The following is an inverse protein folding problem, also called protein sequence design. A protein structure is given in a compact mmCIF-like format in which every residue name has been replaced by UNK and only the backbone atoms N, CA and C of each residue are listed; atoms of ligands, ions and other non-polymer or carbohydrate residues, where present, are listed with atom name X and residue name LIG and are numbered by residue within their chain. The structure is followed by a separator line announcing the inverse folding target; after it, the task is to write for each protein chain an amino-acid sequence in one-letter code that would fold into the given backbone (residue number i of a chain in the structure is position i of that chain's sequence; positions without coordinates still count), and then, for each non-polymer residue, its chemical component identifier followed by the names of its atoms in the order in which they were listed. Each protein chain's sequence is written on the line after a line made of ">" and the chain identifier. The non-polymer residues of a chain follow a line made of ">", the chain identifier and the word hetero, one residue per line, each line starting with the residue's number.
data_IF_999598114714
#
_entry.id   IF_999598114714
#
_cell.length_a   1.000
_cell.length_b   1.000
_cell.length_c   1.000
_cell.angle_alpha   90.00
_cell.angle_beta   90.00
_cell.angle_gamma   90.00
#
_symmetry.space_group_name_H-M   'P 1'
#
loop_
_entity.id
_entity.type
_entity.pdbx_description
1 polymer ?
#
# COMPACT_ATOMS: atom_id res chain seq x y z
N UNK A 1 5.30 -32.23 -7.54
CA UNK A 1 4.38 -31.01 -6.65
C UNK A 1 5.12 -30.26 -6.57
N UNK A 2 5.06 -28.95 -6.32
CA UNK A 2 5.92 -27.32 -5.86
C UNK A 2 5.28 -27.18 -4.91
N UNK A 3 5.82 -27.19 -3.83
CA UNK A 3 5.78 -26.72 -2.51
C UNK A 3 5.13 -25.70 -2.86
N UNK A 4 4.16 -25.70 -2.15
CA UNK A 4 2.50 -24.09 -1.87
C UNK A 4 3.54 -23.08 -0.14
N UNK A 5 4.22 -22.23 -0.25
CA UNK A 5 4.58 -21.55 0.39
C UNK A 5 3.88 -20.61 0.74
N UNK A 6 3.01 -19.76 1.61
CA UNK A 6 2.33 -18.77 1.94
C UNK A 6 2.71 -18.08 3.15
N UNK A 7 3.36 -17.21 2.85
CA UNK A 7 3.85 -16.24 4.30
C UNK A 7 2.87 -14.60 4.11
N UNK A 8 1.98 -14.82 4.94
CA UNK A 8 1.21 -13.27 5.35
C UNK A 8 1.69 -12.65 5.97
N UNK A 9 2.26 -11.67 5.92
CA UNK A 9 2.19 -10.22 6.72
C UNK A 9 1.76 -8.98 5.85
N UNK A 10 0.64 -8.48 6.24
CA UNK A 10 0.49 -7.98 7.73
C UNK A 10 -0.71 -8.53 8.30
N UNK A 11 -1.18 -8.26 9.31
CA UNK A 11 -2.57 -8.52 10.20
C UNK A 11 -3.12 -7.33 8.90
N UNK A 12 -4.66 -7.96 8.60
CA UNK A 12 -5.50 -7.00 7.57
C UNK A 12 -7.19 -6.90 8.16
N UNK A 13 -7.36 -5.68 8.39
CA UNK A 13 -8.66 -5.70 9.05
C UNK A 13 -9.22 -4.36 7.73
N UNK A 14 -10.05 -4.99 7.56
CA UNK A 14 -10.97 -4.16 6.18
C UNK A 14 -12.26 -4.68 6.30
N UNK A 15 -12.48 -3.08 5.67
CA UNK A 15 -14.36 -2.61 6.53
C UNK A 15 -14.86 -1.55 6.47
N UNK A 16 -16.05 -0.88 6.85
CA UNK A 16 -16.45 0.08 6.89
C UNK A 16 -15.69 1.07 8.45
N UNK A 17 -15.17 1.75 8.50
CA UNK A 17 -15.26 2.76 9.86
C UNK A 17 -13.90 2.21 10.11
N UNK A 18 -12.83 0.97 9.88
CA UNK A 18 -11.66 0.50 10.76
C UNK A 18 -10.77 1.47 10.81
N UNK A 19 -10.36 2.55 10.17
CA UNK A 19 -9.40 3.38 10.72
C UNK A 19 -9.75 4.13 11.93
N UNK A 20 -10.95 4.05 12.15
CA UNK A 20 -11.31 4.91 13.96
C UNK A 20 -10.44 3.76 15.17
N UNK A 21 -9.78 2.67 14.46
CA UNK A 21 -8.99 1.38 15.25
C UNK A 21 -7.83 1.96 14.76
N UNK A 22 -7.34 2.49 14.61
CA UNK A 22 -6.08 2.86 13.98
C UNK A 22 -4.89 3.38 15.07
N UNK A 23 -5.82 4.06 16.34
CA UNK A 23 -4.64 4.58 17.82
C UNK A 23 -4.90 3.12 18.37
N UNK A 24 -5.70 2.65 18.90
CA UNK A 24 -5.57 1.64 19.45
C UNK A 24 -4.87 0.19 18.95
N UNK A 25 -4.83 0.10 17.68
CA UNK A 25 -3.72 -1.17 17.17
C UNK A 25 -2.45 -0.78 17.31
N UNK A 26 -1.92 1.02 17.13
CA UNK A 26 -1.11 1.37 16.81
C UNK A 26 0.20 1.23 18.22
N UNK A 27 -0.81 1.09 19.30
CA UNK A 27 0.06 0.94 20.36
C UNK A 27 0.66 -0.36 21.15
N UNK A 28 0.30 -1.21 20.39
CA UNK A 28 1.17 -2.45 20.24
C UNK A 28 2.62 -1.92 19.70
N UNK A 29 2.69 -1.34 18.69
CA UNK A 29 4.26 -1.10 17.93
C UNK A 29 5.10 -0.04 18.50
N UNK A 30 4.20 1.19 19.45
CA UNK A 30 4.58 1.93 20.22
C UNK A 30 4.38 3.20 20.14
N UNK A 31 4.54 4.35 20.60
CA UNK A 31 3.88 5.62 20.79
C UNK A 31 4.55 6.69 20.85
N UNK A 32 5.10 6.75 19.39
CA UNK A 32 5.69 7.99 18.19
C UNK A 32 5.76 7.68 17.49
N UNK A 33 5.18 8.34 16.10
CA UNK A 33 5.32 7.68 14.81
C UNK A 33 5.46 9.03 13.53
N UNK A 34 5.79 8.20 12.71
CA UNK A 34 5.71 9.80 11.39
C UNK A 34 4.91 9.52 10.79
N UNK A 35 3.53 9.76 10.40
CA UNK A 35 2.14 10.05 9.43
C UNK A 35 3.00 10.63 7.73
N UNK A 36 2.93 9.49 7.02
CA UNK A 36 3.37 10.07 5.75
C UNK A 36 1.98 9.92 5.37
N UNK A 37 1.42 10.95 4.56
CA UNK A 37 0.12 11.19 4.45
C UNK A 37 0.05 12.06 2.83
N UNK A 38 -0.36 11.26 2.18
CA UNK A 38 -0.82 11.72 0.53
C UNK A 38 -1.61 13.67 0.52
N UNK A 39 -1.12 14.80 -0.08
CA UNK A 39 -1.70 15.52 0.51
C UNK A 39 -2.71 15.92 0.12
N UNK A 40 -3.83 14.92 -0.96
CA UNK A 40 -4.94 14.99 -1.36
C UNK A 40 -5.65 14.47 0.17
N UNK A 41 -5.33 14.06 0.97
CA UNK A 41 -5.74 13.84 1.98
C UNK A 41 -6.65 14.81 3.09
N UNK A 42 -5.65 16.16 3.29
CA UNK A 42 -5.63 17.54 3.88
C UNK A 42 -6.72 17.85 2.76
N UNK A 43 -7.06 18.18 1.83
CA UNK A 43 -7.84 18.77 1.00
C UNK A 43 -9.17 18.61 1.28
N UNK A 44 -9.25 17.33 0.84
CA UNK A 44 -10.92 16.37 1.07
C UNK A 44 -10.75 16.35 2.70
N UNK A 45 -10.36 16.69 4.09
CA UNK A 45 -10.55 16.60 5.61
C UNK A 45 -10.39 14.84 5.89
N UNK A 46 -10.01 14.34 4.75
CA UNK A 46 -9.85 12.99 5.23
C UNK A 46 -8.63 12.56 5.98
N UNK A 47 -7.84 13.95 6.30
CA UNK A 47 -6.67 13.78 7.20
C UNK A 47 -7.03 13.39 9.00
N UNK A 48 -8.00 14.47 8.81
CA UNK A 48 -8.73 14.42 10.65
C UNK A 48 -9.27 13.01 11.08
N UNK A 49 -9.67 12.45 10.05
CA UNK A 49 -10.12 10.97 10.30
C UNK A 49 -8.91 9.65 10.88
N UNK A 50 -7.56 10.31 9.83
CA UNK A 50 -6.46 9.12 10.44
C UNK A 50 -5.60 9.84 11.42
N UNK A 51 -6.07 11.10 11.95
CA UNK A 51 -5.42 11.47 12.86
C UNK A 51 -5.86 11.81 14.33
N UNK A 52 -7.30 11.72 14.02
CA UNK A 52 -7.47 12.05 15.33
C UNK A 52 -8.25 10.23 15.99
N UNK A 53 -7.78 9.41 16.05
CA UNK A 53 -7.88 8.48 16.65
C UNK A 53 -6.47 7.80 17.30
N UNK A 54 -5.27 8.37 17.09
CA UNK A 54 -4.09 8.33 17.27
C UNK A 54 -4.54 9.42 18.33
N UNK A 55 -4.50 11.07 18.59
CA UNK A 55 -4.39 12.51 19.25
C UNK A 55 -5.75 11.22 20.67
N UNK A 56 -6.46 10.52 20.27
CA UNK A 56 -7.40 10.42 21.40
C UNK A 56 -6.79 9.49 22.26
N UNK A 57 -5.96 8.30 21.73
CA UNK A 57 -5.29 7.66 22.33
C UNK A 57 -3.53 8.32 22.75
N UNK A 58 -3.42 9.67 22.77
CA UNK A 58 -2.32 10.20 23.67
C UNK A 58 -1.16 9.84 22.12
N UNK A 59 -1.25 9.26 21.30
CA UNK A 59 -0.12 8.63 20.43
C UNK A 59 0.58 9.98 19.93
N UNK A 60 2.10 10.47 20.16
CA UNK A 60 3.10 10.91 19.54
C UNK A 60 2.82 11.15 18.52
N UNK A 61 3.27 12.04 16.70
CA UNK A 61 2.89 12.20 15.89
C UNK A 61 3.06 13.39 14.95
N UNK A 62 3.62 13.10 13.87
CA UNK A 62 4.41 14.03 13.18
C UNK A 62 4.06 13.57 11.95
N UNK A 63 2.98 14.93 11.07
CA UNK A 63 2.33 14.57 9.25
C UNK A 63 3.68 15.40 8.94
N UNK A 64 4.07 14.28 7.35
CA UNK A 64 4.75 14.40 6.96
C UNK A 64 4.32 14.39 5.14
N UNK A 65 3.48 15.61 4.56
CA UNK A 65 2.82 15.37 3.28
C UNK A 65 3.21 15.87 2.02
N UNK A 66 5.02 16.44 2.20
CA UNK A 66 5.62 16.80 1.21
C UNK A 66 5.81 15.96 0.02
N UNK A 67 5.01 15.39 -0.51
CA UNK A 67 5.08 13.81 -1.09
C UNK A 67 5.24 14.31 -2.78
N UNK A 68 6.10 14.11 -3.64
CA UNK A 68 6.21 14.76 -5.10
C UNK A 68 5.40 13.71 -5.73
N UNK A 69 5.25 14.13 -7.03
CA UNK A 69 4.44 13.06 -8.00
C UNK A 69 5.05 11.49 -7.95
N UNK A 70 5.84 11.00 -7.66
CA UNK A 70 6.36 9.75 -8.01
C UNK A 70 7.27 9.20 -6.44
N UNK A 71 6.63 7.86 -6.04
CA UNK A 71 8.00 7.46 -5.10
C UNK A 71 9.27 7.74 -5.10
N UNK A 72 10.06 8.71 -5.17
CA UNK A 72 11.60 9.01 -5.41
C UNK A 72 12.81 8.97 -4.67
N UNK A 73 14.03 8.90 -4.73
CA UNK A 73 14.69 8.85 -3.70
C UNK A 73 15.20 9.95 -3.02
N UNK A 74 14.89 11.28 -3.46
CA UNK A 74 15.33 12.24 -2.94
C UNK A 74 14.20 12.38 -1.84
N UNK A 75 12.95 12.46 -1.86
CA UNK A 75 12.02 12.36 -0.67
C UNK A 75 11.87 11.88 0.16
N UNK A 76 12.54 10.22 -0.09
CA UNK A 76 12.80 9.24 0.71
C UNK A 76 14.05 9.31 1.56
N UNK A 77 15.50 10.29 1.31
CA UNK A 77 15.78 10.75 1.83
C UNK A 77 15.50 11.79 2.55
N UNK A 78 14.67 12.65 2.52
CA UNK A 78 14.19 13.44 3.25
C UNK A 78 13.18 12.41 4.33
N UNK A 79 12.25 12.18 3.97
CA UNK A 79 11.96 10.96 4.86
C UNK A 79 12.82 10.20 6.14
N UNK A 80 13.49 10.03 5.41
CA UNK A 80 14.42 8.82 6.29
C UNK A 80 15.36 10.12 7.51
N UNK A 81 15.91 11.40 6.98
CA UNK A 81 16.18 12.22 7.89
C UNK A 81 15.75 12.67 8.81
N UNK A 82 14.68 12.96 8.51
CA UNK A 82 13.23 13.72 9.07
C UNK A 82 12.97 12.28 10.39
N UNK A 83 12.22 11.06 9.96
CA UNK A 83 12.02 10.21 10.81
C UNK A 83 13.62 9.50 11.68
N UNK A 84 14.80 9.49 11.66
CA UNK A 84 15.71 9.16 12.36
C UNK A 84 16.37 10.38 13.40
N UNK A 85 15.93 11.81 12.84
CA UNK A 85 16.06 12.98 13.53
C UNK A 85 14.76 13.33 15.01
N UNK A 86 13.71 12.41 14.86
CA UNK A 86 12.49 12.69 15.30
C UNK A 86 12.01 11.19 16.54
N UNK A 87 13.49 10.21 16.48
CA UNK A 87 13.25 9.26 17.19
C UNK A 87 11.85 8.50 17.39
N UNK A 88 11.48 8.37 16.05
CA UNK A 88 10.17 7.74 16.00
C UNK A 88 10.22 6.07 16.26
N UNK A 89 9.13 5.65 16.37
CA UNK A 89 9.09 3.88 17.13
C UNK A 89 8.47 3.34 15.59
N UNK A 90 7.62 4.36 14.73
CA UNK A 90 6.94 3.59 13.36
C UNK A 90 6.80 4.63 12.66
N UNK A 91 6.31 4.01 11.33
CA UNK A 91 5.65 5.02 10.28
C UNK A 91 4.01 4.60 9.91
N UNK A 92 3.46 5.28 9.59
CA UNK A 92 1.61 4.72 9.44
C UNK A 92 1.64 5.66 7.88
N UNK A 93 1.23 5.14 7.46
CA UNK A 93 1.84 5.31 5.82
C UNK A 93 -0.46 5.63 4.97
N UNK A 94 -0.82 6.64 4.97
CA UNK A 94 -2.01 7.29 4.38
C UNK A 94 -2.07 7.75 2.90
N UNK A 95 -2.32 6.78 2.15
CA UNK A 95 -2.60 7.32 0.65
C UNK A 95 -2.24 5.99 -0.18
N UNK A 96 -2.21 6.47 -1.10
CA UNK A 96 -2.12 5.12 -2.47
C UNK A 96 -0.70 4.77 -2.98
N UNK A 97 -0.19 4.18 -3.77
CA UNK A 97 0.67 3.23 -4.21
C UNK A 97 1.96 4.09 -3.72
N UNK A 98 1.95 5.11 -4.42
CA UNK A 98 3.61 6.25 -3.96
C UNK A 98 3.65 6.05 -2.29
N UNK A 99 2.59 6.71 -1.37
CA UNK A 99 2.70 7.06 -0.04
C UNK A 99 3.26 5.38 0.49
N UNK A 100 2.10 4.40 -0.09
CA UNK A 100 3.09 3.01 1.01
C UNK A 100 3.96 2.83 0.46
N UNK A 101 4.60 2.73 -0.90
CA UNK A 101 6.33 2.59 -1.11
C UNK A 101 7.95 2.89 -0.49
N UNK A 102 7.13 4.97 -0.48
CA UNK A 102 8.06 5.57 0.22
C UNK A 102 7.88 4.96 1.74
N UNK A 103 6.75 4.83 2.41
CA UNK A 103 6.68 4.37 3.64
C UNK A 103 7.26 3.42 4.09
N UNK A 104 7.20 2.66 3.30
CA UNK A 104 8.14 0.95 3.10
C UNK A 104 9.24 1.06 3.01
N UNK A 105 9.77 1.66 2.06
CA UNK A 105 11.38 1.73 2.14
C UNK A 105 11.82 2.52 3.23
N UNK A 106 10.98 3.45 3.49
CA UNK A 106 11.50 4.23 4.96
C UNK A 106 11.88 3.34 6.07
N UNK A 107 10.74 2.47 6.30
CA UNK A 107 10.89 1.64 7.29
C UNK A 107 11.92 0.47 6.97
N UNK A 108 12.09 -0.27 6.17
CA UNK A 108 13.16 -0.73 5.55
C UNK A 108 14.88 -0.35 6.16
N UNK A 109 14.86 0.76 5.24
CA UNK A 109 16.16 1.19 5.27
C UNK A 109 16.38 2.62 6.85
N UNK A 110 15.54 2.19 7.36
CA UNK A 110 15.61 3.17 8.70
C UNK A 110 17.07 2.99 9.67
N UNK A 111 17.06 1.80 9.70
CA UNK A 111 18.33 1.84 10.51
C UNK A 111 19.62 1.28 9.46
N UNK A 112 19.48 1.21 8.13
CA UNK A 112 20.59 1.32 7.19
C UNK A 112 21.37 1.91 7.70
N UNK A 113 22.88 1.71 7.29
CA UNK A 113 24.10 3.01 7.38
C UNK A 113 24.27 3.98 6.17
N UNK A 114 23.41 2.88 5.13
CA UNK A 114 23.94 3.67 3.77
C UNK A 114 22.89 4.58 3.19
N UNK A 115 22.92 5.16 2.00
CA UNK A 115 21.58 5.90 1.35
C UNK A 115 20.93 5.27 0.79
N UNK A 116 19.60 5.48 0.57
CA UNK A 116 18.68 5.20 -0.19
C UNK A 116 19.14 4.50 -1.64
N UNK A 117 20.21 5.26 -2.37
CA UNK A 117 21.36 5.29 -3.92
C UNK A 117 21.68 4.18 -3.57
N UNK A 118 22.59 3.75 -2.39
CA UNK A 118 23.09 2.24 -2.31
C UNK A 118 22.44 0.80 -2.58
N UNK A 119 20.89 1.68 -2.22
CA UNK A 119 20.17 -0.21 -2.32
C UNK A 119 19.17 0.14 -3.82
N UNK A 120 19.34 0.69 -4.31
CA UNK A 120 18.77 1.13 -5.40
C UNK A 120 19.77 0.68 -6.74
N UNK A 121 21.20 0.96 -6.69
CA UNK A 121 21.88 0.26 -7.08
C UNK A 121 22.15 -1.29 -6.85
N UNK A 122 21.20 -2.02 -6.04
CA UNK A 122 21.20 -3.52 -5.66
C UNK A 122 21.77 -3.69 -4.50
N UNK A 123 22.34 -3.03 -3.55
CA UNK A 123 22.39 -3.23 -2.09
C UNK A 123 20.99 -4.13 -1.39
N UNK A 124 21.39 -5.00 -0.53
CA UNK A 124 20.26 -5.68 -0.21
C UNK A 124 19.77 -4.78 1.55
N UNK A 125 19.07 -4.82 2.21
CA UNK A 125 18.61 -4.10 3.44
C UNK A 125 18.97 -5.29 4.29
N UNK A 126 19.72 -5.02 5.51
CA UNK A 126 20.04 -5.89 6.66
C UNK A 126 19.72 -5.88 7.80
N UNK A 127 19.80 -4.38 8.00
CA UNK A 127 19.91 -4.37 9.54
C UNK A 127 17.95 -4.19 9.65
N UNK A 128 17.79 -4.23 10.89
CA UNK A 128 16.44 -4.58 11.99
C UNK A 128 15.42 -3.34 11.20
N UNK A 129 14.03 -3.41 11.05
CA UNK A 129 13.18 -2.36 10.38
C UNK A 129 12.21 -1.85 11.34
N UNK A 130 11.74 -0.81 11.21
CA UNK A 130 10.74 -0.12 12.44
C UNK A 130 9.11 -1.02 11.49
N UNK A 131 8.18 -0.72 12.60
CA UNK A 131 7.02 -1.11 12.37
C UNK A 131 6.38 -0.10 11.35
N UNK A 132 5.45 -0.79 10.12
CA UNK A 132 4.48 0.12 9.55
C UNK A 132 3.41 -0.40 9.62
N UNK A 133 2.00 0.41 9.52
CA UNK A 133 1.03 0.56 9.33
C UNK A 133 0.56 1.12 8.14
N UNK A 134 -0.36 0.53 7.42
CA UNK A 134 -0.84 1.01 6.39
C UNK A 134 -1.99 1.22 6.22
N UNK A 135 -2.59 2.53 5.66
CA UNK A 135 -4.03 3.09 5.76
C UNK A 135 -4.24 3.82 4.23
N UNK A 136 -4.24 2.60 3.35
CA UNK A 136 -4.60 2.79 1.98
C UNK A 136 -6.02 3.74 1.31
N UNK A 137 -5.90 4.43 0.89
CA UNK A 137 -7.06 5.17 0.45
C UNK A 137 -7.47 4.74 -1.00
N UNK A 138 -6.86 3.62 -1.78
CA UNK A 138 -6.87 3.51 -3.14
C UNK A 138 -7.28 1.59 -2.85
N UNK A 139 -8.20 1.27 -3.86
CA UNK A 139 -8.71 0.10 -3.51
C UNK A 139 -7.83 -1.10 -3.68
N UNK A 140 -6.53 -0.87 -4.63
CA UNK A 140 -5.78 -1.89 -4.29
C UNK A 140 -4.29 -1.38 -4.52
N UNK A 141 -3.24 -2.18 -4.10
CA UNK A 141 -1.71 -2.27 -4.06
C UNK A 141 -1.04 -3.34 -4.95
N UNK A 142 -0.13 -2.99 -5.40
CA UNK A 142 0.66 -4.52 -6.54
C UNK A 142 1.31 -4.80 -5.45
N UNK A 143 2.20 -3.99 -4.41
CA UNK A 143 2.97 -4.55 -3.48
C UNK A 143 2.97 -4.50 -2.18
N UNK A 144 2.20 -3.63 -1.61
CA UNK A 144 1.54 -3.65 -0.01
C UNK A 144 2.04 -5.27 0.37
N UNK A 145 1.92 -6.53 0.12
CA UNK A 145 1.76 -7.90 0.29
C UNK A 145 3.23 -8.38 0.18
N UNK A 146 4.27 -7.69 -0.78
CA UNK A 146 5.22 -8.42 -1.59
C UNK A 146 7.01 -8.04 -0.42
N UNK A 147 7.83 -8.56 -0.96
CA UNK A 147 8.81 -7.81 -0.37
C UNK A 147 10.01 -7.03 -0.97
N UNK A 148 8.81 -6.08 -2.13
CA UNK A 148 9.41 -5.34 -3.22
C UNK A 148 8.83 -3.86 -3.03
N UNK A 149 9.56 -2.90 -3.00
CA UNK A 149 9.30 -1.17 -3.52
C UNK A 149 9.59 -0.86 -4.63
N UNK A 150 8.49 -0.42 -5.23
CA UNK A 150 9.07 0.48 -5.94
C UNK A 150 9.21 1.57 -5.93
N UNK A 151 10.36 2.28 -6.56
CA UNK A 151 11.20 3.46 -6.38
C UNK A 151 11.37 4.29 -7.74
N UNK A 152 11.44 5.73 -7.78
CA UNK A 152 11.88 6.65 -8.86
C UNK A 152 13.26 6.61 -8.34
N UNK A 153 14.68 6.62 -8.98
CA UNK A 153 15.30 7.15 -9.24
C UNK A 153 15.85 8.26 -9.32
N UNK A 154 15.97 9.13 -8.43
CA UNK A 154 15.92 10.49 -8.62
C UNK A 154 16.76 11.75 -9.64
N UNK A 155 18.45 10.39 -9.95
CA UNK A 155 19.14 10.62 -10.67
C UNK A 155 18.87 10.37 -12.09
N UNK A 156 18.20 9.30 -12.52
CA UNK A 156 18.13 8.92 -13.25
C UNK A 156 16.70 9.09 -14.13
N UNK A 157 15.61 9.34 -13.54
CA UNK A 157 14.41 8.89 -13.44
C UNK A 157 13.87 7.76 -14.02
N UNK A 158 14.31 6.59 -13.57
CA UNK A 158 14.27 5.27 -13.70
C UNK A 158 13.11 4.61 -12.72
N UNK A 159 12.32 4.05 -13.29
CA UNK A 159 11.53 2.53 -12.03
C UNK A 159 12.51 2.30 -11.95
N UNK A 160 12.88 2.15 -10.66
CA UNK A 160 13.64 0.65 -9.79
C UNK A 160 12.87 -0.21 -9.08
N UNK A 161 12.93 -1.05 -8.65
CA UNK A 161 12.25 -2.19 -7.86
C UNK A 161 13.84 -2.44 -6.58
N UNK A 162 13.64 -2.25 -5.75
CA UNK A 162 13.98 -2.61 -3.97
C UNK A 162 13.54 -3.89 -3.86
N UNK A 163 14.38 -4.88 -3.19
CA UNK A 163 13.91 -5.69 -2.48
C UNK A 163 14.49 -5.88 -0.70
N UNK A 164 13.05 -5.79 -0.05
CA UNK A 164 13.34 -5.11 1.22
C UNK A 164 12.73 -6.44 2.38
N UNK A 165 13.24 -6.62 3.17
CA UNK A 165 13.24 -7.73 4.24
C UNK A 165 11.68 -7.99 4.40
N UNK A 166 10.65 -8.95 4.64
CA UNK A 166 9.71 -9.33 5.13
C UNK A 166 9.43 -9.42 6.50
N UNK A 167 7.80 -8.99 6.15
CA UNK A 167 7.27 -8.13 7.86
C UNK A 167 7.61 -7.27 8.15
N UNK A 168 7.74 -5.95 7.47
CA UNK A 168 7.47 -4.38 7.72
C UNK A 168 6.48 -4.06 8.11
N UNK A 169 5.30 -4.05 7.48
CA UNK A 169 4.22 -3.60 7.61
C UNK A 169 3.43 -4.63 8.29
N UNK A 170 3.20 -4.52 9.75
CA UNK A 170 2.38 -5.01 10.97
C UNK A 170 1.11 -4.95 10.49
N UNK A 171 0.69 -3.72 10.11
CA UNK A 171 -1.08 -3.95 9.97
C UNK A 171 -1.74 -2.98 8.94
N UNK A 172 -2.54 -3.60 8.00
CA UNK A 172 -3.18 -2.92 7.17
C UNK A 172 -4.80 -2.56 7.35
N UNK A 173 -5.02 -1.31 7.66
CA UNK A 173 -6.23 -0.27 8.28
C UNK A 173 -7.24 -0.02 6.18
N UNK A 174 -7.91 -1.18 6.04
CA UNK A 174 -8.81 -1.03 4.58
C UNK A 174 -9.74 -0.31 4.47
N UNK A 175 -10.01 0.77 4.92
CA UNK A 175 -11.74 1.37 5.58
C UNK A 175 -11.93 2.03 3.50
N UNK A 176 -13.03 1.51 3.37
CA UNK A 176 -13.91 2.17 2.20
C UNK A 176 -14.22 3.62 2.24
N UNK A 177 -14.35 4.21 3.32
CA UNK A 177 -14.74 5.33 3.49
C UNK A 177 -13.82 6.31 3.08
N UNK A 178 -12.73 5.87 3.10
CA UNK A 178 -11.36 6.78 2.60
C UNK A 178 -11.31 6.66 1.35
N UNK A 179 -12.06 5.58 0.44
CA UNK A 179 -11.83 5.94 -0.89
C UNK A 179 -13.12 6.49 -1.69
N UNK A 180 -13.85 7.56 -0.87
CA UNK A 180 -15.06 8.37 -1.18
C UNK A 180 -14.77 9.61 -1.54
N UNK A 181 -13.27 9.60 -1.34
CA UNK A 181 -12.87 10.89 -1.69
C UNK A 181 -11.84 11.15 -3.11
N UNK A 182 -12.47 9.80 -4.09
CA UNK A 182 -12.03 9.88 -5.46
C UNK A 182 -12.98 10.49 -5.94
N UNK A 183 -12.69 10.87 -7.53
CA UNK A 183 -13.57 11.21 -8.60
C UNK A 183 -14.18 9.92 -9.11
N UNK A 184 -14.75 9.48 -9.51
CA UNK A 184 -16.07 8.52 -10.39
C UNK A 184 -14.56 8.00 -11.51
N UNK A 185 -13.86 9.10 -12.20
CA UNK A 185 -12.80 8.66 -13.51
C UNK A 185 -11.56 7.77 -12.56
N UNK A 186 -11.38 8.44 -11.50
CA UNK A 186 -10.04 7.78 -10.93
C UNK A 186 -10.95 6.19 -10.63
N UNK A 187 -11.83 6.46 -9.48
CA UNK A 187 -12.58 4.94 -8.97
C UNK A 187 -12.65 3.72 -10.50
N UNK A 188 -13.14 4.71 -11.61
CA UNK A 188 -13.16 3.62 -12.82
C UNK A 188 -11.79 3.01 -13.07
N UNK A 189 -10.77 4.10 -13.34
CA UNK A 189 -9.25 3.71 -13.17
C UNK A 189 -8.71 2.74 -12.70
N UNK A 190 -9.16 2.99 -11.29
CA UNK A 190 -8.77 1.84 -10.09
C UNK A 190 -9.12 0.82 -9.97
N UNK A 191 -10.49 0.76 -11.03
CA UNK A 191 -11.42 -0.47 -11.23
C UNK A 191 -10.69 -1.58 -11.93
N UNK A 192 -10.46 -0.80 -13.15
CA UNK A 192 -9.33 -1.29 -14.06
C UNK A 192 -8.38 -1.53 -13.80
N UNK A 193 -7.34 -1.44 -13.25
CA UNK A 193 -6.08 -1.57 -12.65
C UNK A 193 -6.28 -2.76 -11.84
N UNK A 194 -7.44 -3.02 -11.20
CA UNK A 194 -7.78 -4.26 -10.34
C UNK A 194 -8.04 -5.10 -11.27
N UNK A 195 -8.59 -4.89 -11.98
CA UNK A 195 -8.97 -6.13 -13.49
C UNK A 195 -7.59 -6.79 -13.59
N UNK A 196 -7.03 -5.69 -14.25
CA UNK A 196 -5.77 -6.09 -15.11
C UNK A 196 -4.67 -6.50 -14.39
N UNK A 197 -4.59 -6.17 -12.69
CA UNK A 197 -3.67 -7.13 -12.16
C UNK A 197 -4.59 -8.68 -11.24
N UNK A 198 -5.26 -8.90 -11.51
CA UNK A 198 -6.22 -9.97 -11.15
C UNK A 198 -6.22 -10.79 -12.42
N UNK A 199 -6.38 -10.15 -13.78
CA UNK A 199 -5.87 -11.28 -14.49
C UNK A 199 -4.52 -11.16 -14.82
N UNK A 200 -3.35 -10.69 -14.76
CA UNK A 200 -1.86 -10.92 -14.69
C UNK A 200 -1.98 -12.10 -13.49
N UNK A 201 -2.05 -11.80 -12.30
CA UNK A 201 -2.16 -12.83 -11.31
C UNK A 201 -2.42 -14.49 -11.76
N UNK A 202 -3.97 -14.00 -12.34
CA UNK A 202 -4.30 -15.59 -12.99
C UNK A 202 -3.69 -16.39 -13.99
N UNK A 203 -3.29 -15.61 -14.82
CA UNK A 203 -2.07 -15.69 -16.20
C UNK A 203 -0.91 -16.19 -15.11
N UNK A 204 -0.50 -15.80 -14.59
CA UNK A 204 0.90 -15.86 -14.32
C UNK A 204 1.61 -17.71 -13.70
N UNK A 205 2.58 -17.79 -14.39
CA UNK A 205 3.30 -19.40 -14.22
C UNK A 205 3.38 -19.69 -12.81
N UNK A 206 3.73 -18.63 -12.03
CA UNK A 206 3.50 -18.86 -10.72
C UNK A 206 2.01 -19.11 -9.93
N UNK A 207 1.10 -19.22 -10.65
CA UNK A 207 -0.45 -19.00 -9.93
C UNK A 207 -0.20 -20.22 -9.38
N UNK A 208 -1.40 -20.36 -7.79
CA UNK A 208 -1.34 -21.35 -7.44
C UNK A 208 -2.97 -21.81 -7.37
N UNK A 209 -3.32 -22.70 -6.70
CA UNK A 209 -4.74 -22.62 -6.45
C UNK A 209 -5.05 -21.77 -5.22
N UNK A 210 -4.33 -21.05 -4.37
CA UNK A 210 -4.68 -20.31 -3.49
C UNK A 210 -4.57 -18.86 -4.13
N UNK A 211 -4.01 -18.57 -5.62
CA UNK A 211 -3.83 -17.04 -5.48
C UNK A 211 -5.01 -16.87 -7.18
N UNK A 212 -5.54 -18.28 -7.39
CA UNK A 212 -6.58 -18.78 -8.17
C UNK A 212 -7.79 -18.53 -7.50
N UNK A 213 -7.96 -18.92 -6.18
CA UNK A 213 -8.93 -18.72 -5.61
C UNK A 213 -9.27 -17.12 -5.41
N UNK A 214 -8.12 -16.53 -4.68
CA UNK A 214 -8.57 -14.76 -4.84
C UNK A 214 -8.92 -14.51 -5.29
N UNK A 215 -8.26 -14.21 -7.15
CA UNK A 215 -8.46 -13.77 -7.76
C UNK A 215 -9.78 -13.77 -8.73
N UNK A 216 -10.10 -15.49 -8.56
CA UNK A 216 -11.99 -15.51 -9.17
C UNK A 216 -12.81 -15.10 -8.03
N UNK A 217 -12.42 -15.01 -6.43
CA UNK A 217 -13.03 -14.14 -6.37
C UNK A 217 -13.34 -12.96 -6.12
N UNK A 218 -11.91 -12.27 -6.15
CA UNK A 218 -12.02 -10.96 -6.60
C UNK A 218 -12.74 -10.52 -8.02
N UNK A 219 -12.63 -10.68 -8.77
CA UNK A 219 -13.99 -10.69 -10.06
C UNK A 219 -14.93 -10.84 -10.18
N UNK A 220 -15.12 -11.97 -9.06
CA UNK A 220 -16.70 -11.90 -9.23
C UNK A 220 -17.37 -11.21 -8.14
N UNK A 221 -16.57 -10.01 -7.32
CA UNK A 221 -17.07 -8.98 -6.60
C UNK A 221 -16.67 -7.62 -7.38
N UNK A 222 -16.06 -7.41 -8.26
CA UNK A 222 -16.17 -6.49 -9.15
C UNK A 222 -17.21 -6.57 -9.96
N UNK A 223 -17.68 -7.61 -10.86
CA UNK A 223 -18.81 -7.79 -11.34
C UNK A 223 -20.06 -7.57 -10.36
N UNK A 224 -20.26 -8.00 -9.54
CA UNK A 224 -21.34 -7.68 -8.03
C UNK A 224 -21.17 -6.22 -8.23
N UNK A 225 -20.37 -5.28 -8.13
CA UNK A 225 -20.47 -4.15 -7.74
C UNK A 225 -20.49 -2.96 -8.99
N UNK A 226 -20.07 -3.53 -10.17
CA UNK A 226 -20.44 -2.95 -11.70
C UNK A 226 -22.07 -3.12 -11.73
N UNK A 227 -22.46 -4.34 -11.90
CA UNK A 227 -23.80 -4.73 -12.19
C UNK A 227 -25.25 -4.62 -11.21
N UNK A 228 -24.90 -4.50 -10.15
CA UNK A 228 -25.69 -5.18 -9.31
C UNK A 228 -25.55 -6.83 -9.47
N UNK A 229 -25.68 -7.41 -8.28
CA UNK A 229 -26.18 -9.18 -8.92
C UNK A 229 -27.95 -9.21 -8.33
N UNK A 230 -28.34 -9.62 -9.72
CA UNK A 230 -29.80 -9.66 -9.49
C UNK A 230 -30.47 -11.13 -8.46
N UNK A 231 -29.21 -12.02 -7.86
CA UNK A 231 -29.31 -13.33 -7.29
C UNK A 231 -28.59 -12.68 -5.85
N UNK A 232 -27.85 -12.14 -5.25
CA UNK A 232 -27.56 -11.69 -3.85
C UNK A 232 -28.57 -10.40 -3.59
N UNK A 233 -29.60 -11.08 -2.95
CA UNK A 233 -30.11 -10.09 -1.63
C UNK A 233 -28.87 -9.35 -0.91
N UNK A 234 -27.90 -9.15 -1.06
CA UNK A 234 -26.68 -8.39 -0.29
C UNK A 234 -26.60 -6.62 -0.54
N UNK A 235 -27.08 -6.47 0.41
CA UNK A 235 -27.08 -4.71 0.55
C UNK A 235 -25.85 -4.07 0.63
N UNK A 236 -24.77 -5.01 0.18
CA UNK A 236 -22.93 -4.43 0.30
C UNK A 236 -23.08 -3.48 -0.82
N UNK A 237 -22.64 -2.26 -0.06
CA UNK A 237 -22.42 -1.31 -1.07
C UNK A 237 -21.32 -1.39 -2.27
N UNK A 238 -21.22 -0.89 -3.36
CA UNK A 238 -20.69 -1.20 -4.48
C UNK A 238 -19.07 -0.80 -3.88
N UNK A 239 -18.68 0.19 -3.11
CA UNK A 239 -17.45 0.63 -2.64
C UNK A 239 -16.97 -0.52 -1.66
N UNK A 240 -17.41 -1.31 -1.03
CA UNK A 240 -17.01 -2.08 -0.33
C UNK A 240 -16.99 -3.60 -0.75
N UNK A 241 -17.56 -3.60 -2.04
CA UNK A 241 -16.85 -4.92 -2.58
C UNK A 241 -15.72 -4.59 -3.30
N UNK A 242 -15.72 -3.85 -4.44
CA UNK A 242 -14.24 -2.48 -4.90
C UNK A 242 -12.71 -3.02 -3.93
N UNK A 243 -13.48 -2.70 -2.78
CA UNK A 243 -11.88 -2.72 -1.54
C UNK A 243 -11.82 -4.14 -1.43
N UNK A 244 -12.93 -5.33 -1.08
CA UNK A 244 -12.34 -6.34 -0.75
C UNK A 244 -12.37 -6.90 -2.17
N UNK A 245 -12.43 -6.70 -3.44
CA UNK A 245 -11.96 -7.28 -4.83
C UNK A 245 -10.55 -6.63 -4.48
N UNK A 246 -10.26 -5.84 -4.58
CA UNK A 246 -9.10 -4.82 -4.86
C UNK A 246 -7.95 -5.36 -3.63
N UNK A 247 -8.20 -5.43 -2.88
CA UNK A 247 -7.10 -6.20 -1.60
C UNK A 247 -7.04 -7.74 -1.86
N UNK A 248 -8.38 -8.39 -2.63
CA UNK A 248 -7.75 -10.01 -3.18
C UNK A 248 -7.11 -10.41 -4.01
N UNK A 249 -7.34 -9.44 -4.62
CA UNK A 249 -6.69 -9.00 -6.03
C UNK A 249 -5.06 -8.89 -5.76
N UNK A 250 -4.66 -8.10 -4.72
CA UNK A 250 -3.72 -7.20 -4.02
C UNK A 250 -2.89 -8.84 -3.82
N UNK A 251 -4.00 -9.63 -2.67
CA UNK A 251 -3.05 -10.64 -2.24
C UNK A 251 -2.65 -11.99 -3.26
N UNK A 252 -3.54 -11.91 -4.46
CA UNK A 252 -3.25 -13.25 -5.36
C UNK A 252 -2.15 -12.42 -5.98
N UNK A 253 -2.15 -11.66 -6.45
CA UNK A 253 -0.64 -10.76 -7.07
C UNK A 253 0.76 -11.18 -6.64
N UNK A 254 0.44 -11.14 -4.89
CA UNK A 254 1.70 -10.88 -4.30
C UNK A 254 1.97 -12.73 -4.13
N UNK A 255 1.19 -13.53 -3.87
CA UNK A 255 0.85 -14.63 -3.91
C UNK A 255 1.57 -15.60 -5.53
N UNK A 256 2.26 -14.24 -6.71
CA UNK A 256 2.26 -14.99 -8.05
C UNK A 256 3.82 -13.79 -8.10
N UNK A 257 3.53 -13.14 -9.14
CA UNK A 257 4.37 -11.99 -9.19
C UNK A 257 3.55 -11.17 -9.93
N UNK A 258 4.55 -9.49 -10.13
CA UNK A 258 3.93 -8.73 -10.81
C UNK A 258 4.28 -9.13 -12.52
N UNK A 259 3.40 -8.62 -13.27
CA UNK A 259 3.73 -9.03 -15.34
C UNK A 259 4.03 -8.36 -15.72
N UNK A 260 3.65 -7.70 -16.63
CA UNK A 260 4.02 -6.97 -17.90
C UNK A 260 3.42 -5.65 -17.48
N UNK A 261 2.10 -5.64 -17.67
CA UNK A 261 1.23 -4.58 -17.67
C UNK A 261 1.64 -3.52 -16.08
N UNK A 262 1.57 -4.95 -14.80
CA UNK A 262 2.41 -4.03 -13.50
C UNK A 262 3.30 -3.04 -13.82
N UNK A 263 4.04 -3.77 -14.37
CA UNK A 263 5.54 -3.33 -15.01
C UNK A 263 5.96 -1.76 -15.62
N UNK A 264 5.01 -2.10 -16.42
CA UNK A 264 4.92 -1.22 -17.42
C UNK A 264 4.33 0.37 -17.10
N UNK A 265 2.92 0.40 -16.44
CA UNK A 265 2.45 0.98 -15.47
C UNK A 265 3.16 2.06 -15.08
N UNK A 266 3.89 1.25 -13.54
CA UNK A 266 4.97 1.71 -13.04
C UNK A 266 6.10 2.45 -13.64
N UNK A 267 6.58 2.06 -15.13
CA UNK A 267 7.43 3.00 -15.62
C UNK A 267 7.29 3.95 -16.41
N UNK A 268 5.84 4.11 -16.96
CA UNK A 268 5.62 5.07 -17.60
C UNK A 268 5.05 6.49 -16.65
N UNK A 269 4.34 5.61 -14.98
CA UNK A 269 4.38 6.84 -14.54
C UNK A 269 5.61 7.23 -13.46
N UNK A 270 6.66 7.08 -13.26
CA UNK A 270 7.51 7.08 -13.27
C UNK A 270 7.84 8.18 -14.28
N UNK A 271 8.05 7.60 -15.57
CA UNK A 271 8.67 8.64 -16.52
C UNK A 271 7.79 10.22 -17.02
N UNK A 272 6.56 9.49 -17.04
CA UNK A 272 5.82 10.66 -17.52
C UNK A 272 5.58 11.98 -16.11
N UNK A 273 5.59 11.39 -15.54
CA UNK A 273 5.04 11.88 -13.86
C UNK A 273 3.55 12.12 -13.79
N UNK A 274 2.56 11.52 -14.03
CA UNK A 274 0.95 11.46 -14.56
C UNK A 274 0.62 10.58 -13.27
#
# INVERSE_FOLDING_TARGET
>A
MTDFILKISPNIILGPYTVTRLGQNALEWGSRYMVIMDPILKETGTAEKITAPLAERKIEYFVFDELTQAADTQTLETILNLARNSHIHGIIAAGGGKTLALAKAACALFNEPHTSYDYIDGGAPTAGTIPLICVPTTIRDAFLFTDRVPLCDSRSGSAKIIKTQNGICKLVLWDPNLELTLTDKQSAAMGLETFSMALEAYLSRKSTFFSDMLIEKALQLMSYAADGSPTLTVTTPPEVLYTQAGCMASLGLASCSAGASTLLSLTINTRYKR
#
